data_IF_834188655577
#
_entry.id   IF_834188655577
#
_cell.length_a   1.000
_cell.length_b   1.000
_cell.length_c   1.000
_cell.angle_alpha   90.00
_cell.angle_beta   90.00
_cell.angle_gamma   90.00
#
_symmetry.space_group_name_H-M   'P 1'
#
loop_
_entity.id
_entity.type
_entity.pdbx_description
1 polymer ?
#
# COMPACT_ATOMS: atom_id res chain seq x y z
N UNK A 1 -0.32 -5.25 27.72
CA UNK A 1 -0.35 -5.17 26.80
C UNK A 1 0.98 -4.56 26.69
N UNK A 2 2.32 -5.16 25.73
CA UNK A 2 3.52 -4.43 25.88
C UNK A 2 3.80 -3.71 24.47
N UNK A 3 3.87 -2.62 24.47
CA UNK A 3 4.00 -1.62 23.39
C UNK A 3 4.88 -2.04 22.44
N UNK A 4 5.03 -1.80 20.98
CA UNK A 4 5.90 -1.39 19.61
C UNK A 4 7.02 -0.90 20.29
N UNK A 5 7.19 0.00 21.58
CA UNK A 5 8.54 0.43 22.34
C UNK A 5 8.92 -0.54 22.58
N UNK A 6 8.46 -1.50 23.42
CA UNK A 6 9.26 -2.82 24.20
C UNK A 6 10.10 -4.01 23.11
N UNK A 7 9.70 -3.93 21.92
CA UNK A 7 10.22 -4.81 20.73
C UNK A 7 11.52 -4.40 20.20
N UNK A 8 11.90 -3.16 19.76
CA UNK A 8 12.90 -2.73 19.55
C UNK A 8 13.69 -2.31 20.61
N UNK A 9 13.89 -2.58 21.56
CA UNK A 9 14.52 -2.39 22.35
C UNK A 9 15.36 -3.73 22.40
N UNK A 10 15.01 -5.07 22.10
CA UNK A 10 15.68 -6.09 22.54
C UNK A 10 17.06 -6.47 20.99
N UNK A 11 17.33 -5.64 20.35
CA UNK A 11 17.93 -5.98 18.92
C UNK A 11 19.06 -5.17 18.93
N UNK A 12 19.44 -4.69 20.24
CA UNK A 12 20.67 -3.62 20.39
C UNK A 12 21.50 -4.07 21.86
N UNK A 13 22.02 -5.12 21.69
CA UNK A 13 22.76 -5.51 22.65
C UNK A 13 23.76 -6.53 21.82
N UNK A 14 25.57 -6.47 21.61
CA UNK A 14 26.36 -7.00 21.40
C UNK A 14 26.93 -6.86 19.95
N UNK A 15 28.36 -6.11 20.18
CA UNK A 15 29.54 -6.04 19.99
C UNK A 15 30.60 -4.98 20.66
N UNK A 16 31.01 -4.97 21.95
CA UNK A 16 32.06 -4.30 22.05
C UNK A 16 33.17 -4.82 21.28
N UNK A 17 33.94 -3.74 20.59
CA UNK A 17 35.28 -4.78 20.27
C UNK A 17 36.82 -3.03 21.11
N UNK A 18 37.70 -3.67 21.81
CA UNK A 18 38.77 -2.02 21.94
C UNK A 18 39.86 -1.78 21.42
N UNK A 19 39.72 -1.00 21.45
CA UNK A 19 41.17 0.04 20.40
C UNK A 19 42.24 -0.16 21.75
N UNK A 20 43.18 -0.19 21.07
CA UNK A 20 44.47 -0.40 21.73
C UNK A 20 45.37 0.68 20.97
N UNK A 21 45.90 1.48 21.95
CA UNK A 21 46.26 2.85 21.67
C UNK A 21 48.38 2.54 21.10
N UNK A 22 48.82 2.75 20.33
CA UNK A 22 50.24 2.43 19.97
C UNK A 22 50.68 3.48 19.41
N UNK A 23 51.48 4.37 20.29
CA UNK A 23 52.57 5.18 20.12
C UNK A 23 53.85 4.97 19.75
N UNK A 24 54.22 5.78 18.59
CA UNK A 24 55.41 6.09 17.80
C UNK A 24 55.12 6.65 17.44
N UNK A 25 56.80 7.70 17.92
CA UNK A 25 57.31 8.88 17.68
C UNK A 25 58.32 8.97 16.44
N UNK A 26 58.62 10.47 15.57
CA UNK A 26 59.51 10.81 15.44
C UNK A 26 60.15 10.50 13.73
N UNK A 27 60.31 11.05 12.83
CA UNK A 27 61.27 11.51 12.49
C UNK A 27 60.76 12.71 11.13
N UNK A 28 61.43 13.65 11.20
CA UNK A 28 61.02 15.00 10.17
C UNK A 28 61.51 15.00 8.86
N UNK A 29 60.28 15.78 8.02
CA UNK A 29 60.90 16.13 6.88
C UNK A 29 59.92 17.13 6.28
N UNK A 30 59.97 18.29 6.08
CA UNK A 30 59.31 19.45 5.81
C UNK A 30 58.96 19.19 4.30
N UNK A 31 57.40 19.00 3.98
CA UNK A 31 57.01 19.19 2.65
C UNK A 31 55.92 19.89 2.83
N UNK A 32 55.19 21.00 2.24
CA UNK A 32 54.37 22.09 2.57
C UNK A 32 53.06 21.27 1.94
N UNK A 33 52.66 20.17 1.90
CA UNK A 33 51.45 19.52 1.04
C UNK A 33 50.22 20.59 1.86
N UNK A 34 49.72 21.58 1.10
CA UNK A 34 48.29 22.38 1.12
C UNK A 34 47.19 21.20 1.65
N UNK A 35 46.83 21.10 2.88
CA UNK A 35 45.60 20.42 3.22
C UNK A 35 44.20 20.31 2.60
N UNK A 36 43.81 19.25 1.47
CA UNK A 36 42.51 19.46 1.19
C UNK A 36 41.80 20.78 1.88
N UNK A 37 41.14 21.77 1.54
CA UNK A 37 40.22 22.53 2.17
C UNK A 37 38.98 21.06 2.08
N UNK A 38 38.61 20.76 3.66
CA UNK A 38 37.46 20.50 3.54
C UNK A 38 36.61 21.71 3.29
N UNK A 39 35.76 21.52 2.16
CA UNK A 39 34.71 22.53 2.06
C UNK A 39 33.79 22.05 3.17
N UNK A 40 33.00 22.84 4.05
CA UNK A 40 32.13 22.29 5.25
C UNK A 40 30.58 22.74 3.83
N UNK A 41 30.58 21.39 3.46
CA UNK A 41 29.23 21.03 2.91
C UNK A 41 28.23 21.31 3.52
N UNK A 42 27.80 22.51 3.64
CA UNK A 42 26.27 22.37 4.20
C UNK A 42 25.55 21.44 3.89
N UNK A 43 24.83 20.84 5.16
CA UNK A 43 24.24 19.64 5.01
C UNK A 43 22.47 20.27 5.13
N UNK A 44 21.94 20.25 4.45
CA UNK A 44 20.57 20.56 4.48
C UNK A 44 19.27 19.35 4.94
N UNK A 45 18.89 20.16 6.47
CA UNK A 45 17.76 19.13 6.93
C UNK A 45 16.68 19.24 6.26
N UNK A 46 16.13 18.23 5.94
CA UNK A 46 15.14 17.50 5.47
C UNK A 46 13.99 17.33 6.45
N UNK A 47 12.68 17.12 6.06
CA UNK A 47 11.51 16.80 7.16
C UNK A 47 10.81 16.07 6.34
N UNK A 48 10.47 14.37 6.18
CA UNK A 48 9.84 13.53 5.83
C UNK A 48 8.68 13.15 6.87
N UNK A 49 7.66 13.35 6.20
CA UNK A 49 6.57 13.10 6.84
C UNK A 49 5.67 11.44 6.37
N UNK A 50 5.61 10.45 7.22
CA UNK A 50 5.00 9.11 7.03
C UNK A 50 4.62 8.71 7.85
N UNK A 51 3.42 7.69 7.88
CA UNK A 51 2.45 7.02 8.90
C UNK A 51 2.85 5.91 9.41
N UNK A 52 4.09 4.97 9.12
CA UNK A 52 4.58 3.88 9.83
C UNK A 52 6.14 3.90 10.15
N UNK A 53 6.82 3.23 11.18
CA UNK A 53 8.07 3.52 11.37
C UNK A 53 8.98 3.04 10.53
N UNK A 54 8.84 2.56 9.15
CA UNK A 54 9.26 2.10 8.34
C UNK A 54 9.53 3.04 7.27
N UNK A 55 8.92 4.11 7.48
CA UNK A 55 9.47 5.43 6.78
C UNK A 55 10.89 5.93 7.35
N UNK A 56 11.61 5.82 8.55
CA UNK A 56 12.91 5.25 9.04
C UNK A 56 14.02 4.89 7.67
N UNK A 57 13.51 3.77 7.41
CA UNK A 57 14.43 2.75 6.57
C UNK A 57 14.70 3.70 4.99
N UNK A 58 13.50 4.83 4.65
CA UNK A 58 13.86 5.17 3.60
C UNK A 58 15.21 6.24 4.04
N UNK A 59 14.82 7.44 4.79
CA UNK A 59 15.44 7.81 5.46
C UNK A 59 17.04 7.37 6.21
N UNK A 60 17.10 6.20 6.05
CA UNK A 60 18.22 5.86 6.31
C UNK A 60 19.22 5.67 4.99
N UNK A 61 18.38 4.86 4.26
CA UNK A 61 19.33 4.72 3.02
C UNK A 61 19.18 5.61 2.29
N UNK A 62 18.66 7.01 2.05
CA UNK A 62 18.98 7.91 1.44
C UNK A 62 20.47 8.65 2.29
N UNK A 63 20.09 8.52 4.14
CA UNK A 63 21.16 9.81 4.71
C UNK A 63 22.56 8.90 4.04
N UNK A 64 22.83 7.36 3.72
CA UNK A 64 23.82 6.44 3.84
C UNK A 64 24.47 6.79 2.97
N UNK A 65 23.64 7.38 1.51
CA UNK A 65 24.37 7.93 0.46
C UNK A 65 25.24 9.40 0.36
N UNK A 66 24.96 10.25 1.20
CA UNK A 66 25.93 11.40 1.79
C UNK A 66 25.90 12.32 0.73
N UNK A 67 24.57 12.46 -0.10
CA UNK A 67 24.29 12.84 -1.35
C UNK A 67 23.62 14.73 -1.10
N UNK A 68 24.54 15.26 0.27
CA UNK A 68 24.26 16.97 0.81
C UNK A 68 22.84 17.45 1.39
N UNK A 69 21.97 16.27 1.70
CA UNK A 69 20.91 16.32 2.40
C UNK A 69 21.01 15.37 3.32
N UNK A 70 20.24 16.00 4.69
CA UNK A 70 20.13 14.83 5.98
C UNK A 70 18.53 14.41 5.64
N UNK A 71 17.64 13.66 5.59
CA UNK A 71 16.45 13.80 5.89
C UNK A 71 16.32 12.91 7.45
N UNK A 72 15.44 13.95 7.82
CA UNK A 72 15.09 13.65 9.15
C UNK A 72 13.48 13.26 9.20
N UNK A 73 12.71 11.70 9.36
CA UNK A 73 12.18 11.00 9.75
C UNK A 73 11.28 11.78 10.63
N UNK A 74 9.23 12.07 10.50
CA UNK A 74 8.55 11.83 11.40
C UNK A 74 7.45 11.27 11.11
N UNK A 75 7.53 10.36 12.56
CA UNK A 75 5.89 9.40 12.29
C UNK A 75 4.98 10.21 12.61
N UNK A 76 3.85 10.21 11.62
CA UNK A 76 2.97 10.83 11.95
C UNK A 76 1.62 9.91 11.51
N UNK A 77 1.08 9.79 12.72
CA UNK A 77 -0.53 8.74 12.49
C UNK A 77 -0.77 8.76 10.97
N UNK A 78 -1.46 7.77 10.36
CA UNK A 78 -2.03 7.42 8.95
C UNK A 78 -3.43 8.67 9.22
N UNK A 79 -4.38 8.49 10.23
CA UNK A 79 -5.50 9.59 9.95
C UNK A 79 -5.35 10.79 10.69
N UNK A 80 -3.79 11.29 10.75
CA UNK A 80 -3.77 12.43 11.27
C UNK A 80 -2.83 13.28 9.64
N UNK A 81 -2.59 12.33 9.18
CA UNK A 81 -1.05 12.63 8.44
C UNK A 81 -1.47 13.48 7.48
N UNK A 82 -2.66 13.48 6.45
CA UNK A 82 -2.93 14.42 5.56
C UNK A 82 -4.50 15.55 6.08
N UNK A 83 -4.69 15.16 7.06
CA UNK A 83 -5.38 16.32 7.58
C UNK A 83 -4.14 17.33 8.07
N UNK A 84 -2.79 16.93 8.84
CA UNK A 84 -2.67 17.85 9.22
C UNK A 84 -1.46 18.68 8.02
N UNK A 85 -1.57 18.09 7.01
CA UNK A 85 -1.01 18.86 5.43
C UNK A 85 -1.80 19.65 5.35
N UNK A 86 -3.00 19.23 4.82
CA UNK A 86 -4.19 20.05 4.37
C UNK A 86 -3.95 21.56 5.78
N UNK A 87 -4.10 21.11 6.65
CA UNK A 87 -4.25 22.49 7.46
C UNK A 87 -2.99 23.10 7.40
N UNK A 88 -2.05 22.55 7.37
CA UNK A 88 -0.44 23.81 6.99
C UNK A 88 -0.60 23.82 5.55
N UNK A 89 -1.31 23.57 5.04
CA UNK A 89 -1.62 24.54 3.46
C UNK A 89 -2.64 25.66 3.46
N UNK A 90 -3.68 25.27 4.65
CA UNK A 90 -4.59 26.22 4.90
C UNK A 90 -3.97 27.59 5.53
N UNK A 91 -3.16 27.13 6.61
CA UNK A 91 -2.29 27.97 7.45
C UNK A 91 -0.95 28.94 7.18
N UNK A 92 -0.50 28.46 5.61
CA UNK A 92 0.44 28.78 4.80
C UNK A 92 2.20 28.66 5.37
N UNK A 93 1.96 27.29 6.57
CA UNK A 93 3.46 27.07 7.29
C UNK A 93 2.63 25.72 8.25
N UNK A 94 4.19 25.21 8.13
CA UNK A 94 4.06 23.77 8.77
C UNK A 94 4.30 22.76 7.58
N UNK A 95 4.06 22.85 7.01
CA UNK A 95 4.82 21.36 5.72
C UNK A 95 5.86 20.51 6.05
N UNK A 96 5.82 19.35 5.90
CA UNK A 96 7.40 19.26 5.71
C UNK A 96 8.10 19.58 4.41
N UNK A 97 9.33 19.50 4.36
CA UNK A 97 9.74 19.13 3.02
C UNK A 97 9.54 18.32 2.08
N UNK A 98 9.24 17.36 2.41
CA UNK A 98 8.43 15.87 1.90
C UNK A 98 7.30 15.55 2.36
N UNK A 99 6.23 15.03 1.82
CA UNK A 99 4.87 14.27 2.37
C UNK A 99 4.69 13.42 2.03
N UNK A 100 3.76 12.29 2.58
CA UNK A 100 3.46 11.31 1.51
C UNK A 100 2.22 11.06 1.69
N UNK A 101 1.42 10.78 0.61
CA UNK A 101 -0.33 10.67 0.50
C UNK A 101 -0.24 9.46 -0.27
N UNK A 102 -1.95 8.98 0.24
CA UNK A 102 -2.22 7.53 0.46
C UNK A 102 -3.00 7.82 -1.14
N UNK A 103 -3.43 6.67 -1.80
CA UNK A 103 -4.09 6.68 -2.63
C UNK A 103 -5.67 7.23 -2.35
N UNK A 104 -6.49 6.69 -1.34
CA UNK A 104 -7.57 7.46 -0.95
C UNK A 104 -7.92 9.05 -0.57
N UNK A 105 -6.79 9.44 -0.43
CA UNK A 105 -6.55 10.80 -0.69
C UNK A 105 -6.16 11.60 -1.17
N UNK A 106 -5.39 11.06 -2.08
CA UNK A 106 -4.75 11.65 -3.68
C UNK A 106 -5.27 12.72 -4.38
N UNK A 107 -6.99 12.35 -4.64
CA UNK A 107 -8.04 13.09 -5.43
C UNK A 107 -8.45 14.52 -4.62
N UNK A 108 -8.57 14.47 -3.46
CA UNK A 108 -8.21 15.93 -2.73
C UNK A 108 -7.26 16.72 -2.95
N UNK A 109 -5.85 16.44 -2.65
CA UNK A 109 -4.57 17.16 -3.37
C UNK A 109 -4.33 17.02 -3.89
N UNK A 110 -4.44 16.44 -5.71
CA UNK A 110 -4.90 16.71 -7.01
C UNK A 110 -5.64 17.88 -7.58
N UNK A 111 -6.72 18.08 -7.13
CA UNK A 111 -7.34 19.26 -6.80
C UNK A 111 -7.44 20.60 -6.08
N UNK A 112 -6.71 20.53 -5.23
CA UNK A 112 -7.01 21.87 -4.11
C UNK A 112 -5.35 22.13 -4.06
N UNK A 113 -4.38 22.03 -4.51
CA UNK A 113 -3.46 22.59 -4.73
C UNK A 113 -2.68 22.37 -3.66
N UNK A 114 -1.24 23.50 -3.42
CA UNK A 114 -0.54 22.90 -1.77
C UNK A 114 1.19 22.11 -2.35
N UNK A 115 0.90 21.70 -3.79
CA UNK A 115 1.96 20.75 -3.84
C UNK A 115 2.84 21.10 -5.24
N UNK A 116 4.08 20.97 -5.15
CA UNK A 116 4.75 21.22 -6.54
C UNK A 116 4.58 20.85 -7.59
N UNK A 117 4.50 21.22 -8.88
CA UNK A 117 4.55 20.46 -10.41
C UNK A 117 6.18 19.74 -10.44
N UNK A 118 6.07 18.55 -9.81
CA UNK A 118 7.08 17.53 -10.36
C UNK A 118 7.60 17.28 -11.92
N UNK A 119 6.63 17.88 -12.89
CA UNK A 119 7.42 18.36 -14.32
C UNK A 119 7.85 19.39 -14.70
N UNK A 120 7.55 20.49 -14.14
CA UNK A 120 8.14 21.69 -13.85
C UNK A 120 9.41 21.49 -13.71
N UNK A 121 10.30 23.28 -14.01
CA UNK A 121 11.55 23.18 -13.58
C UNK A 121 11.46 23.93 -12.47
N UNK A 122 12.50 22.97 -11.30
CA UNK A 122 14.07 22.47 -11.80
C UNK A 122 13.83 21.04 -11.68
N UNK A 123 12.63 20.28 -12.03
CA UNK A 123 11.95 19.18 -11.63
C UNK A 123 12.30 18.22 -12.90
N UNK A 124 12.94 17.05 -13.07
CA UNK A 124 12.72 16.87 -14.69
C UNK A 124 11.46 15.10 -14.31
N UNK A 125 10.74 15.23 -13.09
CA UNK A 125 9.55 14.12 -13.09
C UNK A 125 8.77 13.13 -13.92
N UNK A 126 8.30 14.32 -15.27
CA UNK A 126 7.87 13.57 -16.81
C UNK A 126 8.65 12.38 -17.53
N UNK A 127 10.40 12.46 -17.31
CA UNK A 127 11.37 11.42 -17.56
C UNK A 127 11.08 10.05 -17.16
N UNK A 128 10.61 9.82 -15.93
CA UNK A 128 10.10 8.81 -15.31
C UNK A 128 8.99 8.26 -15.82
N UNK A 129 7.93 9.13 -16.30
CA UNK A 129 6.57 8.43 -16.70
C UNK A 129 6.46 7.37 -17.17
N UNK A 130 7.46 7.08 -18.13
CA UNK A 130 7.58 5.55 -18.80
C UNK A 130 7.72 4.22 -18.46
N UNK A 131 8.54 4.78 -17.10
CA UNK A 131 8.97 3.90 -15.94
C UNK A 131 8.22 3.49 -14.76
N UNK A 132 7.53 4.06 -14.53
CA UNK A 132 6.39 4.08 -13.77
C UNK A 132 5.10 3.16 -14.35
N UNK A 133 4.56 2.51 -13.05
CA UNK A 133 3.18 1.89 -13.45
C UNK A 133 2.02 3.08 -13.63
N UNK A 134 1.50 2.52 -14.95
CA UNK A 134 0.47 3.61 -16.14
C UNK A 134 -1.13 4.50 -14.90
N UNK A 135 -1.36 3.08 -14.26
CA UNK A 135 -2.13 3.64 -13.40
C UNK A 135 -2.16 4.58 -12.27
N UNK A 136 -0.85 3.75 -11.45
CA UNK A 136 -0.58 5.36 -10.36
C UNK A 136 0.06 6.28 -10.64
N UNK A 137 0.81 5.99 -11.99
CA UNK A 137 1.26 7.63 -12.68
C UNK A 137 -0.09 8.82 -12.73
N UNK A 138 -1.23 7.90 -13.26
CA UNK A 138 -2.20 8.87 -13.70
C UNK A 138 -3.12 9.61 -12.18
N UNK A 139 -2.84 8.73 -11.27
CA UNK A 139 -3.14 9.14 -9.85
C UNK A 139 -2.61 10.41 -9.09
N UNK A 140 -1.57 10.18 -9.37
CA UNK A 140 -0.58 11.40 -8.94
C UNK A 140 -0.95 12.82 -9.92
N UNK A 141 -1.06 12.58 -10.35
CA UNK A 141 -1.48 13.73 -11.58
C UNK A 141 -2.62 14.54 -11.65
N UNK A 142 -2.43 15.14 -12.23
CA UNK A 142 -3.67 16.53 -12.01
C UNK A 142 -4.39 16.33 -13.61
N UNK A 143 -5.81 17.18 -13.76
CA UNK A 143 -6.71 17.02 -14.73
C UNK A 143 -6.19 17.93 -15.96
N UNK A 144 -5.29 19.03 -15.61
CA UNK A 144 -4.12 19.38 -16.10
C UNK A 144 -3.29 19.02 -16.51
N UNK A 145 -2.81 17.97 -16.53
CA UNK A 145 -1.40 16.99 -16.50
C UNK A 145 -0.28 17.31 -15.93
N UNK A 146 -0.34 18.27 -14.88
CA UNK A 146 0.62 18.55 -13.32
C UNK A 146 1.21 17.01 -12.90
N UNK A 147 2.01 16.77 -12.69
CA UNK A 147 2.40 15.68 -11.49
C UNK A 147 2.51 16.12 -10.53
N UNK A 148 1.80 16.33 -9.58
CA UNK A 148 1.98 16.72 -8.31
C UNK A 148 2.53 15.61 -7.01
N UNK A 149 2.25 14.69 -7.15
CA UNK A 149 2.73 13.58 -6.26
C UNK A 149 3.05 12.27 -7.66
N UNK A 150 4.31 12.05 -6.37
CA UNK A 150 5.52 10.87 -7.74
C UNK A 150 4.70 9.53 -6.68
N UNK A 151 4.65 8.72 -8.24
CA UNK A 151 3.95 7.08 -7.64
C UNK A 151 5.57 6.35 -6.91
N UNK A 152 4.99 6.30 -5.42
CA UNK A 152 6.17 5.28 -4.46
C UNK A 152 5.97 4.18 -4.61
N UNK A 153 4.66 3.12 -3.81
CA UNK A 153 4.30 1.77 -4.33
C UNK A 153 2.74 1.78 -4.84
N UNK A 154 2.68 0.70 -4.96
CA UNK A 154 1.46 0.34 -5.27
C UNK A 154 0.95 -1.38 -4.38
N UNK A 155 -0.09 -1.21 -4.34
CA UNK A 155 -0.63 -3.09 -3.96
C UNK A 155 -1.77 -3.63 -4.94
N UNK A 156 -0.95 -4.83 -5.51
CA UNK A 156 -1.66 -5.36 -6.78
C UNK A 156 -1.82 -6.71 -5.53
N UNK A 157 -3.49 -7.32 -5.69
CA UNK A 157 -4.20 -7.71 -4.90
C UNK A 157 -4.37 -9.22 -5.55
N UNK A 158 -4.69 -9.64 -3.87
CA UNK A 158 -5.12 -11.59 -5.06
C UNK A 158 -5.81 -12.23 -3.83
N UNK A 159 -5.95 -13.47 -3.75
CA UNK A 159 -6.27 -14.41 -3.08
C UNK A 159 -5.53 -15.02 -2.42
N UNK A 160 -5.41 -14.79 -0.97
CA UNK A 160 -3.99 -15.25 0.09
C UNK A 160 -4.66 -16.42 0.50
N UNK A 161 -4.30 -17.86 0.62
CA UNK A 161 -4.91 -19.67 1.10
C UNK A 161 -3.69 -19.67 2.45
N UNK A 162 -3.91 -20.45 3.43
CA UNK A 162 -3.24 -21.25 4.14
C UNK A 162 -2.87 -23.16 3.44
N UNK A 163 -1.84 -22.63 2.94
CA UNK A 163 -1.62 -24.20 2.56
C UNK A 163 -1.89 -25.35 3.57
N UNK A 164 -1.54 -25.20 4.54
CA UNK A 164 -1.55 -26.47 5.49
C UNK A 164 -3.38 -26.42 5.75
N UNK A 165 -4.00 -25.14 6.32
CA UNK A 165 -5.09 -25.27 6.32
C UNK A 165 -6.10 -25.96 5.07
N UNK A 166 -5.72 -25.83 3.70
CA UNK A 166 -6.73 -26.84 2.72
C UNK A 166 -5.73 -27.74 2.69
N UNK A 167 -4.62 -28.89 3.29
CA UNK A 167 -4.49 -29.90 3.02
C UNK A 167 -4.88 -30.44 4.05
N UNK A 168 -5.20 -29.70 5.35
CA UNK A 168 -5.70 -30.71 7.01
C UNK A 168 -7.33 -30.76 5.91
N UNK A 169 -7.60 -29.81 5.17
CA UNK A 169 -9.43 -30.14 4.53
C UNK A 169 -9.22 -31.59 3.40
N UNK A 170 -7.96 -32.02 3.21
CA UNK A 170 -7.68 -32.78 1.89
C UNK A 170 -8.39 -32.37 0.40
N UNK A 171 -8.30 -30.53 0.47
CA UNK A 171 -8.06 -29.94 -0.58
C UNK A 171 -6.81 -29.39 -1.53
N UNK A 172 -6.87 -29.47 -2.59
CA UNK A 172 -5.65 -28.87 -3.69
C UNK A 172 -5.04 -27.62 -2.56
N UNK A 173 -3.79 -27.49 -2.66
CA UNK A 173 -2.94 -26.70 -1.87
C UNK A 173 -1.72 -25.81 -3.03
N UNK A 174 -1.37 -26.19 -3.73
CA UNK A 174 -0.43 -25.82 -4.58
C UNK A 174 -1.10 -24.69 -5.36
N UNK A 175 -0.39 -23.95 -5.63
CA UNK A 175 -0.88 -22.87 -5.99
C UNK A 175 -1.56 -23.01 -7.40
N UNK A 176 -0.72 -23.94 -8.28
CA UNK A 176 -1.46 -23.58 -9.77
C UNK A 176 -2.81 -24.84 -9.64
N UNK A 177 -2.80 -25.64 -8.83
CA UNK A 177 -4.29 -25.98 -8.87
C UNK A 177 -5.13 -25.05 -8.22
N UNK A 178 -4.90 -24.37 -7.58
CA UNK A 178 -5.89 -23.60 -6.69
C UNK A 178 -5.97 -22.49 -7.42
N UNK A 179 -5.06 -21.92 -8.55
CA UNK A 179 -5.48 -21.18 -9.21
C UNK A 179 -6.43 -21.26 -10.57
N UNK A 180 -6.34 -22.70 -10.72
CA UNK A 180 -7.38 -23.70 -11.91
C UNK A 180 -8.82 -23.19 -11.24
N UNK A 181 -9.34 -23.13 -9.83
CA UNK A 181 -10.17 -22.94 -9.24
C UNK A 181 -11.02 -22.00 -9.21
N UNK A 182 -9.77 -20.92 -9.23
CA UNK A 182 -10.67 -19.60 -8.76
C UNK A 182 -10.14 -18.67 -9.32
N UNK A 183 -9.06 -18.63 -10.24
CA UNK A 183 -8.37 -17.02 -10.65
C UNK A 183 -9.07 -16.76 -11.61
N UNK A 184 -9.19 -15.66 -12.31
CA UNK A 184 -9.29 -14.86 -13.31
C UNK A 184 -8.37 -15.37 -14.79
N UNK A 185 -7.13 -15.78 -14.58
CA UNK A 185 -5.98 -15.92 -15.45
C UNK A 185 -6.77 -17.43 -16.20
N UNK A 186 -7.80 -18.44 -15.12
CA UNK A 186 -8.11 -19.32 -15.90
C UNK A 186 -9.80 -18.89 -16.15
N UNK A 187 -10.32 -17.99 -16.15
CA UNK A 187 -11.64 -17.85 -16.49
C UNK A 187 -12.76 -17.79 -15.37
N UNK A 188 -11.85 -17.97 -14.43
CA UNK A 188 -12.77 -17.82 -12.79
C UNK A 188 -13.43 -16.75 -12.27
N UNK A 189 -14.80 -16.68 -12.04
CA UNK A 189 -15.57 -15.52 -11.51
C UNK A 189 -15.49 -15.47 -9.74
N UNK A 190 -16.35 -14.57 -9.46
CA UNK A 190 -16.70 -14.81 -7.81
C UNK A 190 -17.49 -16.32 -7.43
N UNK A 191 -18.16 -16.68 -8.72
CA UNK A 191 -19.25 -17.85 -8.51
C UNK A 191 -18.13 -19.20 -7.94
N UNK A 192 -16.98 -19.17 -8.60
CA UNK A 192 -15.85 -20.32 -8.48
C UNK A 192 -15.50 -20.33 -7.07
N UNK A 193 -15.59 -19.19 -6.48
CA UNK A 193 -14.41 -18.51 -5.41
C UNK A 193 -15.74 -19.04 -4.34
N UNK A 194 -16.96 -18.66 -4.44
CA UNK A 194 -18.24 -19.38 -3.88
C UNK A 194 -18.05 -20.60 -3.52
N UNK A 195 -17.85 -21.42 -4.68
CA UNK A 195 -17.81 -22.61 -4.42
C UNK A 195 -16.73 -23.43 -4.00
N UNK A 196 -15.41 -23.07 -4.16
CA UNK A 196 -14.32 -23.03 -3.36
C UNK A 196 -14.48 -22.72 -1.75
N UNK A 197 -15.28 -21.80 -1.89
CA UNK A 197 -15.58 -21.24 0.23
C UNK A 197 -16.75 -22.30 0.67
N UNK A 198 -17.47 -22.37 0.12
CA UNK A 198 -18.27 -23.82 0.00
C UNK A 198 -18.16 -25.33 0.86
N UNK A 199 -16.66 -25.77 -0.25
CA UNK A 199 -16.19 -26.79 0.53
C UNK A 199 -15.36 -26.38 1.54
N UNK A 200 -14.28 -25.33 1.42
CA UNK A 200 -13.95 -25.26 2.75
C UNK A 200 -15.35 -25.49 4.40
N UNK A 201 -15.84 -25.01 3.74
CA UNK A 201 -17.52 -24.87 4.92
C UNK A 201 -17.31 -26.38 5.10
N UNK A 202 -18.00 -26.94 4.32
CA UNK A 202 -18.35 -28.31 4.35
C UNK A 202 -17.32 -29.27 4.81
N UNK A 203 -16.31 -29.07 4.33
CA UNK A 203 -15.11 -30.32 4.69
C UNK A 203 -14.72 -30.04 6.23
N UNK A 204 -14.84 -28.84 6.97
CA UNK A 204 -14.43 -28.19 8.06
C UNK A 204 -15.43 -28.76 9.13
N UNK A 205 -16.83 -29.40 8.83
CA UNK A 205 -17.87 -29.06 9.44
C UNK A 205 -18.31 -27.93 9.70
N UNK A 206 -18.30 -26.97 8.93
CA UNK A 206 -18.77 -25.22 9.42
C UNK A 206 -18.00 -24.52 10.30
N UNK A 207 -16.39 -25.26 10.65
CA UNK A 207 -15.51 -24.85 11.92
C UNK A 207 -14.62 -23.45 11.16
N UNK A 208 -14.43 -23.70 9.79
CA UNK A 208 -13.74 -22.95 9.18
C UNK A 208 -14.43 -22.38 7.69
N UNK A 209 -13.81 -21.11 7.74
CA UNK A 209 -14.52 -20.30 6.49
C UNK A 209 -12.86 -20.21 5.77
N UNK A 210 -13.78 -19.63 4.34
CA UNK A 210 -12.53 -19.49 3.49
C UNK A 210 -11.73 -17.93 3.69
N UNK A 211 -12.50 -16.74 4.11
CA UNK A 211 -11.91 -15.42 4.63
C UNK A 211 -12.70 -15.08 6.05
N UNK A 212 -11.96 -13.80 6.21
CA UNK A 212 -12.70 -13.13 7.67
C UNK A 212 -14.09 -12.15 7.50
N UNK A 213 -14.12 -11.39 6.70
CA UNK A 213 -15.27 -10.74 6.20
C UNK A 213 -15.72 -10.57 4.96
N UNK A 214 -16.90 -10.39 4.92
CA UNK A 214 -17.61 -10.18 3.35
C UNK A 214 -17.65 -8.63 2.73
N UNK A 215 -17.58 -7.95 3.60
CA UNK A 215 -17.46 -6.83 3.38
C UNK A 215 -16.04 -6.22 3.10
N UNK A 216 -15.25 -6.54 3.35
CA UNK A 216 -13.70 -6.51 3.20
C UNK A 216 -13.21 -6.95 2.17
N UNK A 217 -13.00 -8.46 2.35
CA UNK A 217 -12.80 -9.19 0.91
C UNK A 217 -12.91 -9.34 0.08
N UNK A 218 -14.86 -9.12 -0.39
CA UNK A 218 -15.42 -9.71 -1.21
C UNK A 218 -15.81 -8.34 -1.86
N UNK A 219 -16.78 -7.63 -1.36
CA UNK A 219 -17.13 -5.98 -1.80
C UNK A 219 -15.95 -5.30 -1.95
N UNK A 220 -14.92 -5.40 -0.62
CA UNK A 220 -13.54 -4.17 -0.84
C UNK A 220 -12.93 -4.67 -2.38
N UNK A 221 -13.29 -5.80 -2.73
CA UNK A 221 -12.39 -6.58 -3.83
C UNK A 221 -12.93 -6.35 -5.21
N UNK A 222 -14.08 -6.51 -5.35
CA UNK A 222 -14.53 -6.57 -6.38
C UNK A 222 -14.99 -5.28 -6.77
N UNK A 223 -15.64 -4.09 -5.89
CA UNK A 223 -15.49 -2.88 -6.51
C UNK A 223 -14.31 -2.27 -7.48
N UNK A 224 -12.99 -2.55 -6.15
CA UNK A 224 -11.72 -2.07 -7.09
C UNK A 224 -11.25 -3.01 -8.12
N UNK A 225 -11.97 -3.85 -9.23
CA UNK A 225 -11.85 -4.53 -10.48
C UNK A 225 -12.59 -3.92 -11.16
N UNK A 226 -12.99 -2.55 -10.77
CA UNK A 226 -13.55 -1.55 -11.32
C UNK A 226 -12.30 -0.31 -12.07
N UNK A 227 -11.78 -0.47 -11.15
CA UNK A 227 -10.98 0.96 -10.86
C UNK A 227 -11.34 1.38 -9.56
N UNK A 228 -10.46 1.74 -8.90
CA UNK A 228 -10.36 2.90 -7.56
C UNK A 228 -11.31 4.24 -8.13
N UNK A 229 -12.19 4.78 -6.98
CA UNK A 229 -13.12 5.71 -7.47
C UNK A 229 -14.50 5.56 -7.43
N UNK A 230 -15.31 6.69 -7.23
CA UNK A 230 -16.92 6.47 -7.77
C UNK A 230 -17.31 7.80 -7.87
N UNK A 231 -16.53 8.48 -8.91
CA UNK A 231 -16.91 9.69 -9.22
C UNK A 231 -15.95 9.72 -10.67
N UNK A 232 -16.63 10.26 -11.47
CA UNK A 232 -15.91 10.64 -12.71
C UNK A 232 -16.19 12.22 -13.38
N UNK A 233 -15.24 13.25 -12.64
CA UNK A 233 -15.54 14.61 -12.39
C UNK A 233 -16.15 14.97 -11.40
N UNK A 234 -17.72 15.01 -11.79
CA UNK A 234 -19.59 15.47 -10.78
C UNK A 234 -20.02 14.22 -10.99
N UNK A 235 -19.77 13.34 -11.78
CA UNK A 235 -20.70 12.38 -12.29
C UNK A 235 -20.24 11.26 -11.12
N UNK A 236 -21.65 10.86 -10.46
CA UNK A 236 -21.32 9.58 -9.80
C UNK A 236 -21.05 8.20 -10.68
N UNK A 237 -20.72 7.52 -10.04
CA UNK A 237 -20.54 6.15 -10.67
C UNK A 237 -20.85 5.31 -9.20
N UNK A 238 -21.27 5.59 -8.08
CA UNK A 238 -21.46 4.52 -7.23
C UNK A 238 -22.40 3.24 -7.72
N UNK A 239 -23.59 3.74 -8.30
CA UNK A 239 -24.65 2.72 -8.54
C UNK A 239 -24.07 1.92 -9.33
N UNK A 240 -23.48 2.38 -10.38
CA UNK A 240 -22.90 1.19 -11.14
C UNK A 240 -21.90 0.08 -11.17
N UNK A 241 -20.74 1.04 -10.34
CA UNK A 241 -19.48 0.68 -9.56
C UNK A 241 -19.96 -0.78 -8.66
N UNK A 242 -21.07 -0.26 -7.74
CA UNK A 242 -20.95 -0.66 -6.16
C UNK A 242 -22.16 -1.91 -6.07
N UNK A 243 -23.00 -2.10 -6.97
CA UNK A 243 -24.28 -2.47 -6.34
C UNK A 243 -23.93 -4.24 -6.73
N UNK A 244 -23.76 -4.50 -7.73
CA UNK A 244 -23.09 -6.03 -7.97
C UNK A 244 -21.96 -5.99 -6.87
N UNK A 245 -21.18 -6.00 -6.63
CA UNK A 245 -20.03 -5.90 -5.63
C UNK A 245 -20.64 -6.01 -4.05
N UNK A 246 -21.54 -5.02 -3.69
CA UNK A 246 -22.61 -5.24 -2.75
C UNK A 246 -23.62 -6.41 -2.82
N UNK A 247 -24.19 -6.33 -3.72
CA UNK A 247 -25.16 -7.92 -3.97
C UNK A 247 -24.13 -9.27 -3.53
N UNK A 248 -22.79 -9.52 -4.11
CA UNK A 248 -21.61 -10.42 -4.30
C UNK A 248 -21.62 -10.54 -2.36
N UNK A 249 -21.15 -9.61 -1.74
CA UNK A 249 -21.05 -9.60 -0.28
C UNK A 249 -22.14 -10.08 0.64
N UNK A 250 -23.21 -9.71 0.32
CA UNK A 250 -24.66 -10.09 0.86
C UNK A 250 -24.70 -11.56 0.66
N UNK A 251 -24.44 -12.02 -0.57
CA UNK A 251 -24.90 -13.27 -1.01
C UNK A 251 -24.19 -14.17 -0.24
N UNK A 252 -22.87 -13.87 -0.52
CA UNK A 252 -21.68 -14.49 0.44
C UNK A 252 -22.03 -14.70 1.91
N UNK A 253 -21.98 -13.97 2.47
CA UNK A 253 -22.71 -13.59 4.05
C UNK A 253 -23.69 -14.66 4.62
N UNK A 254 -24.60 -14.25 3.48
CA UNK A 254 -26.04 -15.53 4.11
C UNK A 254 -26.19 -16.71 3.45
N UNK A 255 -25.17 -17.08 2.95
CA UNK A 255 -24.43 -18.59 2.67
C UNK A 255 -23.47 -18.80 4.49
N UNK A 256 -23.31 -17.90 4.37
CA UNK A 256 -22.36 -18.51 6.03
C UNK A 256 -21.17 -18.26 5.94
N UNK A 257 -20.35 -17.91 4.89
CA UNK A 257 -19.19 -18.58 4.07
C UNK A 257 -17.95 -17.32 4.69
N UNK A 258 -18.00 -16.68 5.25
CA UNK A 258 -17.10 -15.49 6.33
C UNK A 258 -17.17 -16.10 7.55
N UNK A 259 -16.19 -15.34 8.20
CA UNK A 259 -16.12 -15.48 9.13
C UNK A 259 -16.84 -14.72 10.66
N UNK A 260 -16.66 -13.35 9.75
CA UNK A 260 -17.70 -12.24 10.05
C UNK A 260 -17.25 -11.55 11.13
N UNK A 261 -15.38 -11.56 10.83
CA UNK A 261 -14.30 -11.05 12.00
C UNK A 261 -14.02 -9.76 10.87
N UNK A 262 -14.33 -8.68 11.18
CA UNK A 262 -14.22 -7.25 10.67
C UNK A 262 -12.51 -7.02 10.87
N UNK A 263 -11.47 -6.42 9.54
CA UNK A 263 -10.42 -6.64 9.77
C UNK A 263 -9.49 -5.76 10.77
N UNK A 264 -8.32 -5.43 11.48
CA UNK A 264 -7.71 -4.97 12.01
C UNK A 264 -8.17 -5.06 13.76
N UNK A 265 -8.96 -5.55 14.16
CA UNK A 265 -9.44 -6.28 15.40
C UNK A 265 -8.95 -7.07 16.27
N UNK A 266 -8.91 -7.13 17.20
CA UNK A 266 -8.39 -8.16 18.20
C UNK A 266 -8.50 -9.44 17.84
N UNK A 267 -10.13 -9.66 17.15
CA UNK A 267 -10.69 -10.71 17.25
C UNK A 267 -9.86 -11.40 15.47
N UNK A 268 -9.87 -9.94 14.62
CA UNK A 268 -9.46 -10.76 13.38
C UNK A 268 -7.73 -11.32 13.41
N UNK A 269 -7.23 -11.02 14.22
CA UNK A 269 -6.23 -11.23 15.02
C UNK A 269 -6.01 -12.53 15.15
N UNK A 270 -7.09 -13.02 16.32
CA UNK A 270 -6.98 -14.33 16.98
C UNK A 270 -7.62 -15.15 16.13
N UNK A 271 -8.56 -14.98 14.91
CA UNK A 271 -9.44 -15.46 14.20
C UNK A 271 -8.05 -16.44 13.32
N UNK A 272 -6.78 -15.52 12.61
CA UNK A 272 -5.63 -15.74 11.95
C UNK A 272 -5.19 -16.77 12.75
N UNK A 273 -5.13 -16.67 14.04
CA UNK A 273 -4.34 -17.95 15.01
C UNK A 273 -4.98 -18.97 15.39
N UNK A 274 -6.14 -18.72 15.72
CA UNK A 274 -7.36 -19.78 15.55
C UNK A 274 -7.67 -20.80 14.65
N UNK A 275 -7.39 -20.25 13.34
CA UNK A 275 -7.58 -21.26 12.03
C UNK A 275 -8.67 -21.28 11.82
N UNK A 276 -9.67 -19.66 12.03
CA UNK A 276 -11.32 -19.41 11.89
C UNK A 276 -11.77 -19.35 10.50
N UNK A 277 -10.29 -18.62 9.48
CA UNK A 277 -10.68 -18.64 8.55
C UNK A 277 -9.12 -19.31 8.04
N UNK A 278 -9.62 -19.68 6.21
CA UNK A 278 -7.99 -20.29 5.47
C UNK A 278 -7.46 -19.33 4.58
N UNK A 279 -7.85 -18.07 4.63
CA UNK A 279 -7.92 -17.12 3.68
C UNK A 279 -8.13 -15.66 3.94
N UNK A 280 -8.15 -14.72 2.51
CA UNK A 280 -7.87 -13.39 2.63
C UNK A 280 -8.48 -12.83 1.05
N UNK A 281 -8.72 -11.95 0.70
CA UNK A 281 -8.93 -11.36 -0.40
C UNK A 281 -7.73 -9.94 -0.51
N UNK A 282 -6.77 -9.94 -0.61
CA UNK A 282 -5.96 -8.72 -0.36
C UNK A 282 -4.63 -8.01 -1.08
N UNK A 283 -4.03 -6.81 -0.88
CA UNK A 283 -3.14 -6.53 -1.82
C UNK A 283 -1.27 -7.12 -0.86
N UNK A 284 -0.24 -7.37 -1.64
CA UNK A 284 0.60 -7.75 -1.21
C UNK A 284 1.09 -7.30 0.08
N UNK A 285 1.19 -5.64 0.74
CA UNK A 285 1.51 -5.06 1.82
C UNK A 285 1.19 -6.17 2.69
N UNK A 286 -0.05 -6.67 2.88
CA UNK A 286 -0.36 -8.03 4.05
C UNK A 286 1.06 -8.83 4.73
N UNK A 287 1.79 -9.03 3.64
CA UNK A 287 2.67 -9.80 3.98
C UNK A 287 3.43 -8.94 4.95
N UNK A 288 3.99 -7.82 5.58
CA UNK A 288 4.62 -7.36 6.26
C UNK A 288 3.30 -7.38 7.59
N UNK A 289 2.57 -7.24 7.53
CA UNK A 289 1.47 -7.15 8.83
C UNK A 289 1.38 -8.73 9.45
N UNK A 290 1.54 -9.30 8.71
CA UNK A 290 0.98 -11.12 8.93
C UNK A 290 2.66 -11.29 9.50
N UNK A 291 3.82 -10.56 9.19
CA UNK A 291 5.06 -10.75 9.90
C UNK A 291 5.07 -10.72 11.08
N UNK A 292 4.70 -9.38 11.16
CA UNK A 292 4.67 -8.82 12.38
C UNK A 292 3.77 -9.03 13.30
N UNK A 293 2.73 -9.59 13.11
CA UNK A 293 1.49 -9.98 14.28
C UNK A 293 0.94 -11.52 13.94
N UNK A 294 1.38 -12.04 13.09
CA UNK A 294 1.24 -13.69 13.01
C UNK A 294 2.26 -14.46 12.02
N UNK A 295 3.63 -13.96 12.95
CA UNK A 295 5.10 -14.97 12.82
C UNK A 295 4.94 -16.38 12.48
N UNK A 296 4.12 -17.01 13.43
CA UNK A 296 3.97 -18.37 13.58
C UNK A 296 3.14 -18.74 11.87
N UNK A 297 2.70 -18.23 11.17
CA UNK A 297 2.32 -18.36 10.04
C UNK A 297 3.13 -18.37 8.43
N UNK A 298 4.58 -17.50 9.01
CA UNK A 298 4.98 -17.71 7.52
C UNK A 298 5.25 -18.72 6.79
N UNK A 299 5.39 -18.94 6.08
CA UNK A 299 5.91 -20.12 5.30
C UNK A 299 4.61 -20.79 4.42
N UNK A 300 3.31 -20.63 5.46
CA UNK A 300 2.08 -21.48 5.27
C UNK A 300 1.56 -21.02 4.32
N UNK A 301 1.58 -19.26 3.99
CA UNK A 301 0.59 -19.12 2.85
C UNK A 301 1.06 -18.98 1.68
N UNK A 302 0.01 -18.94 0.43
CA UNK A 302 0.11 -18.75 -0.91
C UNK A 302 -0.64 -18.15 -1.52
N UNK A 303 -0.71 -17.45 -2.59
CA UNK A 303 -1.34 -16.10 -3.69
C UNK A 303 -1.53 -16.88 -4.64
N UNK A 304 -2.46 -16.68 -5.35
CA UNK A 304 -3.27 -16.60 -6.16
C UNK A 304 -3.66 -15.09 -7.04
N UNK A 305 -4.03 -15.04 -8.39
CA UNK A 305 -4.48 -13.94 -8.76
C UNK A 305 -6.40 -13.86 -8.54
N UNK A 306 -6.69 -12.98 -8.18
CA UNK A 306 -8.28 -12.88 -7.61
C UNK A 306 -8.98 -13.46 -8.83
N UNK A 307 -10.44 -13.75 -8.47
CA UNK A 307 -11.41 -13.75 -9.76
C UNK A 307 -11.92 -12.90 -10.25
N UNK A 308 -12.25 -13.06 -11.67
CA UNK A 308 -12.85 -12.25 -11.93
C UNK A 308 -11.59 -11.31 -13.55
N UNK A 309 -10.83 -10.61 -12.26
CA UNK A 309 -9.83 -9.31 -12.66
C UNK A 309 -8.69 -9.06 -11.57
N UNK A 310 -7.59 -8.52 -12.64
CA UNK A 310 -6.46 -8.03 -11.05
C UNK A 310 -6.86 -6.64 -10.58
N UNK A 311 -6.29 -6.41 -9.55
CA UNK A 311 -6.88 -4.94 -9.18
C UNK A 311 -5.85 -4.65 -8.11
N UNK A 312 -6.04 -3.05 -8.13
CA UNK A 312 -4.98 -2.73 -6.87
C UNK A 312 -5.81 -2.37 -5.26
N UNK A 313 -5.40 -2.76 -4.49
CA UNK A 313 -5.72 -1.91 -2.93
C UNK A 313 -5.06 -1.19 -2.63
N UNK A 314 -4.90 0.13 -2.28
CA UNK A 314 -3.64 1.15 -1.61
C UNK A 314 -2.29 1.89 -2.55
N UNK A 315 -1.61 1.96 -1.87
CA UNK A 315 -0.19 2.07 -2.52
C UNK A 315 -0.30 4.18 -2.23
N UNK A 316 0.97 4.37 -2.16
CA UNK A 316 1.24 5.71 -1.46
C UNK A 316 1.88 6.68 -3.07
N UNK A 317 2.17 7.65 -2.57
CA UNK A 317 2.77 8.96 -3.24
C UNK A 317 4.26 9.66 -2.65
N UNK A 318 4.93 9.83 -3.12
CA UNK A 318 5.74 11.25 -2.55
C UNK A 318 5.43 12.63 -3.31
N UNK A 319 5.72 13.70 -2.20
CA UNK A 319 4.82 15.01 -2.88
C UNK A 319 5.66 15.93 -1.44
N UNK A 320 6.43 17.02 -2.63
CA UNK A 320 6.64 18.04 -2.13
C UNK A 320 6.14 19.00 -2.14
N UNK A 321 5.47 19.66 -1.12
CA UNK A 321 4.97 21.12 -0.56
C UNK A 321 5.35 22.08 -1.24
N UNK A 322 4.72 23.13 -1.78
CA UNK A 322 5.00 24.63 -1.91
C UNK A 322 5.66 25.91 -1.02
N UNK A 323 5.40 24.77 0.05
CA UNK A 323 6.01 25.54 1.19
C UNK A 323 7.42 25.82 1.80
N UNK A 324 7.91 24.42 1.08
CA UNK A 324 9.37 24.12 1.15
C UNK A 324 10.19 25.05 0.62
N UNK A 325 11.74 25.23 1.19
CA UNK A 325 12.98 26.20 0.83
C UNK A 325 13.49 25.35 0.18
N UNK A 326 13.47 23.80 0.11
CA UNK A 326 14.79 23.24 -0.15
C UNK A 326 14.12 22.22 -1.25
N UNK A 327 13.51 22.84 -1.93
CA UNK A 327 12.62 22.17 -3.45
C UNK A 327 13.63 20.92 -4.34
N UNK A 328 14.32 21.39 -4.18
CA UNK A 328 15.81 20.36 -5.31
C UNK A 328 16.47 19.38 -4.36
N UNK A 329 16.69 19.34 -2.69
CA UNK A 329 16.95 18.24 -2.06
C UNK A 329 16.19 17.42 -1.47
N UNK A 330 14.87 18.17 -1.49
CA UNK A 330 13.85 17.35 -1.51
C UNK A 330 13.24 16.89 -2.96
N UNK A 331 13.41 17.06 -4.03
CA UNK A 331 13.50 16.22 -5.35
C UNK A 331 14.04 14.90 -5.63
N UNK A 332 15.93 15.44 -4.67
CA UNK A 332 16.73 14.53 -4.83
C UNK A 332 16.52 13.38 -3.92
N UNK A 333 15.40 13.72 -3.00
CA UNK A 333 15.39 12.46 -1.78
C UNK A 333 14.18 11.63 -2.88
N UNK A 334 13.11 12.34 -3.36
CA UNK A 334 12.08 11.64 -4.08
C UNK A 334 12.54 11.08 -5.16
N UNK A 335 13.94 11.36 -6.02
CA UNK A 335 14.57 10.72 -7.16
C UNK A 335 14.83 9.53 -6.52
N UNK A 336 15.65 9.40 -5.45
CA UNK A 336 16.17 7.88 -4.86
C UNK A 336 15.58 7.11 -4.39
N UNK A 337 13.95 7.71 -3.53
CA UNK A 337 12.84 6.58 -3.31
C UNK A 337 12.33 6.56 -4.10
N UNK A 338 11.75 7.52 -5.35
CA UNK A 338 10.78 7.02 -5.77
C UNK A 338 11.25 6.52 -7.56
N UNK A 339 12.50 6.65 -8.00
CA UNK A 339 13.02 6.50 -9.21
C UNK A 339 14.18 5.86 -9.34
N UNK A 340 14.33 5.16 -8.05
CA UNK A 340 15.71 4.27 -8.81
C UNK A 340 15.02 2.63 -8.03
N UNK A 341 16.22 1.73 -8.57
CA UNK A 341 15.86 0.37 -8.06
C UNK A 341 16.23 0.14 -6.58
N UNK A 342 17.32 0.52 -6.24
CA UNK A 342 17.84 1.18 -4.90
C UNK A 342 17.21 1.18 -3.80
N UNK A 343 16.32 2.68 -3.53
CA UNK A 343 15.26 3.40 -3.15
C UNK A 343 14.31 2.39 -3.04
N UNK A 344 14.16 2.05 -4.13
CA UNK A 344 12.21 1.30 -4.25
C UNK A 344 12.57 -0.25 -3.38
N UNK A 345 13.69 -0.76 -3.89
CA UNK A 345 13.99 -2.24 -3.26
C UNK A 345 14.88 -1.97 -1.67
N UNK A 346 14.82 -1.15 -1.16
CA UNK A 346 15.49 -0.78 0.15
C UNK A 346 14.00 -1.18 0.90
N UNK A 347 12.99 -0.40 0.33
CA UNK A 347 11.61 -0.83 1.22
C UNK A 347 11.21 -1.82 0.73
N UNK A 348 10.57 -2.41 0.30
CA UNK A 348 10.13 -4.01 -0.20
C UNK A 348 10.74 -4.95 0.11
N UNK A 349 12.06 -5.01 0.33
CA UNK A 349 12.87 -6.30 0.98
C UNK A 349 12.30 -6.51 2.50
N UNK A 350 12.10 -5.65 3.14
CA UNK A 350 11.88 -5.72 5.09
C UNK A 350 9.98 -5.35 4.84
N UNK A 351 9.50 -4.87 3.95
CA UNK A 351 7.86 -4.58 4.29
C UNK A 351 7.18 -5.21 3.66
N UNK A 352 7.56 -5.69 2.56
CA UNK A 352 6.30 -6.46 1.39
C UNK A 352 5.74 -4.84 0.21
N UNK A 353 6.52 -3.88 0.63
CA UNK A 353 5.57 -2.72 -0.31
C UNK A 353 6.21 -2.48 -1.22
N UNK A 354 5.58 -3.08 -2.44
CA UNK A 354 5.69 -3.32 -3.89
C UNK A 354 5.90 -1.98 -4.87
N UNK A 355 6.77 -1.99 -5.04
CA UNK A 355 7.56 -1.01 -5.56
C UNK A 355 6.49 -0.11 -7.25
N UNK A 356 6.62 0.93 -7.56
CA UNK A 356 5.86 1.55 -8.48
C UNK A 356 6.70 1.57 -9.88
N UNK A 357 7.57 2.10 -9.61
CA UNK A 357 9.24 2.00 -10.43
C UNK A 357 9.47 0.41 -11.07
N UNK A 358 8.94 0.35 -12.57
CA UNK A 358 9.10 -1.07 -13.06
C UNK A 358 10.61 -1.52 -13.64
N UNK A 359 11.41 -0.65 -13.41
CA UNK A 359 13.03 -1.22 -13.60
C UNK A 359 13.17 -1.92 -12.06
N UNK A 360 12.51 -1.37 -11.07
CA UNK A 360 13.16 -1.83 -9.84
C UNK A 360 12.95 -3.51 -10.22
N UNK A 361 12.11 -4.61 -10.51
CA UNK A 361 11.59 -5.52 -10.85
C UNK A 361 12.40 -6.37 -11.87
N UNK A 362 13.36 -5.60 -12.91
CA UNK A 362 14.45 -6.28 -13.55
C UNK A 362 15.61 -6.81 -11.84
N UNK A 363 15.52 -6.84 -10.32
CA UNK A 363 16.56 -7.44 -9.56
C UNK A 363 15.93 -8.96 -9.53
N UNK A 364 16.79 -9.59 -9.48
CA UNK A 364 16.97 -11.00 -9.28
C UNK A 364 15.74 -11.41 -7.66
N UNK A 365 15.30 -10.70 -7.02
CA UNK A 365 14.84 -10.74 -5.78
C UNK A 365 13.64 -11.10 -6.21
N UNK A 366 12.79 -10.40 -7.68
CA UNK A 366 11.66 -10.91 -7.90
C UNK A 366 11.35 -12.30 -8.82
N UNK A 367 12.61 -13.01 -9.13
CA UNK A 367 12.51 -14.49 -9.66
C UNK A 367 12.63 -15.50 -8.51
N UNK A 368 13.13 -14.85 -7.12
CA UNK A 368 13.64 -15.92 -6.32
C UNK A 368 12.20 -16.30 -5.40
N UNK A 369 12.36 -17.50 -5.00
CA UNK A 369 11.72 -18.33 -3.92
C UNK A 369 11.67 -17.27 -2.76
N UNK A 370 10.31 -16.89 -2.30
CA UNK A 370 9.66 -16.30 -1.21
C UNK A 370 9.59 -16.81 0.05
N UNK A 371 10.34 -16.80 1.17
CA UNK A 371 9.96 -17.81 2.37
C UNK A 371 8.67 -17.78 3.21
N UNK A 372 8.52 -16.14 3.03
CA UNK A 372 6.91 -16.14 3.57
C UNK A 372 5.62 -16.78 3.40
N UNK A 373 6.24 -17.37 1.78
CA UNK A 373 5.23 -17.56 0.93
C UNK A 373 4.98 -19.00 0.90
N UNK A 374 6.58 -19.91 1.23
CA UNK A 374 6.66 -21.17 1.99
C UNK A 374 7.39 -21.51 -0.23
N UNK A 375 8.45 -21.23 -0.25
CA UNK A 375 8.92 -20.64 -1.64
C UNK A 375 8.08 -20.41 -2.69
N UNK A 376 7.26 -19.77 -2.52
CA UNK A 376 6.21 -19.61 -3.72
C UNK A 376 6.90 -18.19 -4.66
N UNK A 377 6.94 -18.04 -5.41
CA UNK A 377 7.84 -17.09 -6.52
C UNK A 377 6.37 -15.58 -6.73
N UNK A 378 6.32 -15.15 -5.84
CA UNK A 378 5.20 -14.36 -5.44
C UNK A 378 4.99 -12.77 -5.81
N UNK A 379 6.51 -12.40 -5.83
CA UNK A 379 6.79 -11.28 -6.31
C UNK A 379 6.47 -10.99 -7.69
N UNK A 380 7.13 -11.88 -8.47
CA UNK A 380 6.63 -11.92 -9.93
C UNK A 380 5.02 -12.05 -10.20
N UNK A 381 4.61 -12.64 -9.86
CA UNK A 381 2.95 -12.78 -9.31
C UNK A 381 2.62 -11.70 -9.23
N UNK A 382 2.75 -10.47 -8.41
CA UNK A 382 2.17 -9.07 -8.08
C UNK A 382 2.87 -7.98 -8.74
N UNK A 383 4.03 -8.10 -9.92
CA UNK A 383 3.78 -7.40 -11.16
C UNK A 383 3.30 -8.10 -11.93
N UNK A 384 2.66 -8.81 -12.38
CA UNK A 384 2.29 -9.82 -13.92
C UNK A 384 0.52 -9.11 -13.50
N UNK A 385 -0.01 -9.36 -11.98
CA UNK A 385 -1.20 -8.19 -11.56
C UNK A 385 -1.23 -6.76 -11.67
N UNK A 386 0.09 -6.18 -11.30
CA UNK A 386 0.19 -4.87 -11.70
C UNK A 386 0.00 -4.16 -12.87
N UNK A 387 0.10 -5.21 -14.05
CA UNK A 387 0.29 -5.13 -15.34
C UNK A 387 -1.25 -4.60 -15.77
N UNK A 388 -2.19 -5.61 -14.96
CA UNK A 388 -3.38 -6.08 -15.49
C UNK A 388 -4.40 -5.24 -14.73
N UNK A 389 -4.08 -4.23 -14.11
CA UNK A 389 -4.87 -3.27 -12.78
C UNK A 389 -5.97 -2.29 -13.95
N UNK A 390 -7.12 -2.29 -13.89
CA UNK A 390 -7.76 -0.93 -14.36
C UNK A 390 -7.04 0.53 -14.02
N UNK A 391 -7.02 1.24 -14.81
CA UNK A 391 -7.16 2.53 -14.59
C UNK A 391 -7.82 3.87 -14.43
N UNK A 392 -8.19 4.13 -13.03
CA UNK A 392 -9.24 5.31 -12.91
C UNK A 392 -8.58 6.45 -11.99
N UNK A 393 -8.93 7.57 -13.04
CA UNK A 393 -8.25 8.50 -11.89
C UNK A 393 -9.20 9.02 -10.72
N UNK A 394 -8.54 9.19 -9.73
CA UNK A 394 -9.36 9.41 -8.34
C UNK A 394 -9.68 10.81 -8.55
N UNK A 395 -10.96 11.18 -7.67
CA UNK A 395 -11.88 12.72 -7.76
C UNK A 395 -11.36 13.05 -6.27
N UNK A 396 -11.55 14.31 -6.01
CA UNK A 396 -11.62 14.63 -5.07
C UNK A 396 -13.01 14.45 -4.17
N UNK A 397 -13.42 13.73 -4.38
CA UNK A 397 -15.16 13.39 -3.98
C UNK A 397 -15.00 12.05 -3.42
N UNK A 398 -13.92 11.35 -3.58
CA UNK A 398 -14.26 9.93 -3.78
C UNK A 398 -13.94 9.42 -2.24
N UNK A 399 -13.16 9.92 -1.19
CA UNK A 399 -13.12 9.97 -0.37
C UNK A 399 -14.41 10.00 0.84
N UNK A 400 -15.23 11.22 0.06
CA UNK A 400 -16.19 11.12 1.40
C UNK A 400 -17.39 9.87 0.37
N UNK A 401 -17.28 9.58 -0.72
CA UNK A 401 -18.12 8.80 -1.28
C UNK A 401 -17.67 7.32 -0.57
N UNK A 402 -16.81 7.09 -0.13
CA UNK A 402 -15.55 6.11 0.45
C UNK A 402 -16.86 5.73 1.61
N UNK A 403 -16.87 7.17 2.16
CA UNK A 403 -17.38 6.98 3.54
C UNK A 403 -18.66 6.36 3.87
N UNK A 404 -19.89 7.07 2.63
CA UNK A 404 -21.04 6.88 2.39
C UNK A 404 -21.44 5.79 2.36
N UNK A 405 -20.50 5.27 1.08
CA UNK A 405 -20.91 3.82 0.77
C UNK A 405 -20.45 2.60 1.65
N UNK A 406 -19.04 2.72 2.52
CA UNK A 406 -18.91 2.05 3.69
C UNK A 406 -20.08 1.77 4.74
N UNK A 407 -21.07 2.87 4.32
CA UNK A 407 -22.07 3.20 5.77
C UNK A 407 -22.81 2.39 5.38
N UNK A 408 -23.35 2.50 3.95
CA UNK A 408 -24.57 1.45 3.63
C UNK A 408 -24.18 0.78 3.65
N UNK A 409 -22.93 0.00 3.22
CA UNK A 409 -22.67 -1.40 3.24
C UNK A 409 -22.86 -1.47 4.74
N UNK A 410 -22.58 -1.34 5.62
CA UNK A 410 -22.57 -1.79 7.18
C UNK A 410 -24.17 -1.76 7.09
N UNK A 411 -25.05 -1.20 6.75
CA UNK A 411 -26.62 -1.33 6.53
C UNK A 411 -26.88 -2.77 6.48
N UNK A 412 -26.35 -2.91 4.77
CA UNK A 412 -26.58 -4.19 4.33
C UNK A 412 -25.57 -5.35 5.11
N UNK A 413 -25.07 -5.00 5.35
CA UNK A 413 -24.11 -6.46 6.03
C UNK A 413 -24.86 -7.20 7.57
N UNK A 414 -25.27 -5.72 8.60
CA UNK A 414 -25.71 -6.26 9.97
C UNK A 414 -27.34 -6.24 10.12
N UNK A 415 -28.16 -5.55 8.86
CA UNK A 415 -29.13 -5.17 9.41
C UNK A 415 -30.09 -5.79 7.98
N UNK A 416 -29.46 -6.33 6.97
CA UNK A 416 -30.24 -6.97 5.75
C UNK A 416 -30.68 -5.56 5.09
N UNK A 417 -30.13 -4.51 4.53
CA UNK A 417 -30.44 -3.72 3.97
C UNK A 417 -30.19 -4.12 2.43
N UNK A 418 -31.14 -4.02 1.68
CA UNK A 418 -31.35 -4.13 0.33
C UNK A 418 -30.00 -3.75 -0.34
N UNK A 419 -28.83 -4.21 -0.81
CA UNK A 419 -27.72 -4.25 -1.62
C UNK A 419 -28.00 -3.20 -2.81
N UNK A 420 -29.26 -3.09 -3.62
CA UNK A 420 -29.11 -2.65 -4.66
C UNK A 420 -29.91 -0.96 -4.14
N UNK A 421 -30.80 -0.94 -3.26
CA UNK A 421 -30.94 -0.08 -2.72
C UNK A 421 -30.66 0.71 -1.98
N UNK A 422 -29.33 0.21 -1.08
CA UNK A 422 -27.73 0.68 -0.45
C UNK A 422 -27.21 1.63 -1.40
N UNK A 423 -26.85 1.17 -2.77
CA UNK A 423 -26.02 1.65 -3.00
C UNK A 423 -26.96 2.87 -3.55
N UNK A 424 -28.00 2.78 -4.39
CA UNK A 424 -28.78 4.05 -4.70
C UNK A 424 -28.88 5.29 -3.61
N UNK A 425 -29.16 4.63 -2.65
CA UNK A 425 -29.12 5.79 -1.12
C UNK A 425 -27.65 6.75 -1.17
N UNK A 426 -26.62 5.69 -1.34
CA UNK A 426 -25.40 6.13 -1.49
C UNK A 426 -24.86 6.83 -2.23
N UNK A 427 -25.58 6.96 -3.76
CA UNK A 427 -25.39 7.64 -4.35
C UNK A 427 -26.25 9.35 -4.28
N UNK A 428 -27.09 8.96 -3.99
CA UNK A 428 -28.21 10.30 -3.58
C UNK A 428 -27.23 11.01 -2.49
N UNK A 429 -27.23 10.40 -1.29
CA UNK A 429 -25.88 11.37 -0.73
C UNK A 429 -25.09 11.67 -0.70
N UNK A 430 -24.01 11.14 -1.49
CA UNK A 430 -22.86 11.38 -2.27
C UNK A 430 -23.22 12.46 -3.37
N UNK A 431 -24.23 12.71 -3.82
CA UNK A 431 -24.40 13.83 -4.63
C UNK A 431 -24.59 15.19 -4.25
N UNK A 432 -25.49 14.58 -3.10
CA UNK A 432 -26.32 16.20 -2.40
C UNK A 432 -24.91 16.94 -1.52
N UNK A 433 -23.84 15.71 -0.93
CA UNK A 433 -22.79 16.41 -0.45
C UNK A 433 -21.68 16.72 -1.46
N UNK A 434 -21.79 16.66 -2.49
CA UNK A 434 -21.06 17.54 -3.66
C UNK A 434 -21.91 18.89 -4.08
N UNK A 435 -23.09 18.90 -3.74
CA UNK A 435 -23.93 20.16 -4.18
C UNK A 435 -23.53 21.20 -3.74
N UNK A 436 -23.47 22.10 -4.94
CA UNK A 436 -22.70 23.33 -4.61
C UNK A 436 -21.12 23.38 -4.41
N UNK A 437 -20.18 22.18 -5.25
CA UNK A 437 -19.06 22.42 -5.09
C UNK A 437 -18.77 23.11 -6.71
N UNK A 438 -17.52 23.13 -6.86
CA UNK A 438 -17.03 23.60 -8.14
C UNK A 438 -16.19 22.38 -8.70
N UNK A 439 -15.97 22.23 -9.92
CA UNK A 439 -15.47 21.23 -10.50
C UNK A 439 -13.45 21.12 -10.13
#
# INVERSE_FOLDING_TARGET
MKSRRDFLRMAAVGVGSTVSMGILAAYGGTASTEAPVQGNTVVVDLTFWWWGDEGQIWADAYNAQNRGAKVNFVNTPFEDAHDKLLTSFASGTGAPDIASLEIGRIGGFTAKGGLMDLKAAPFDGGTYEKDMVAYKWTQGSTADGRLVAMPWDIGPAGVWYRVDLLESLGMPSEPEAVEELISHTKGKTWDDFFAFSRTIVEKSGGKMKMISDASTDIFGSAVRQGGEGYFAGMQSLIEEKATRPAQLAAEYRKQGLDAKLGWWGAEWAAGVQNNAFAGMVIACWMQGELTIQNPETVGQWRIVPAPEASYNWGGSFCAIPEQTKNAEMAWDFLQFACCTAEGQNAMFKPTGVFPAYRPAWADPLYEAPVDFFGGQRAYRMWANIADNVASIVRSPYDLQADDIVNAEMTKVMNEGKDPAQAMKDAEAEALKAIEGATP
#
